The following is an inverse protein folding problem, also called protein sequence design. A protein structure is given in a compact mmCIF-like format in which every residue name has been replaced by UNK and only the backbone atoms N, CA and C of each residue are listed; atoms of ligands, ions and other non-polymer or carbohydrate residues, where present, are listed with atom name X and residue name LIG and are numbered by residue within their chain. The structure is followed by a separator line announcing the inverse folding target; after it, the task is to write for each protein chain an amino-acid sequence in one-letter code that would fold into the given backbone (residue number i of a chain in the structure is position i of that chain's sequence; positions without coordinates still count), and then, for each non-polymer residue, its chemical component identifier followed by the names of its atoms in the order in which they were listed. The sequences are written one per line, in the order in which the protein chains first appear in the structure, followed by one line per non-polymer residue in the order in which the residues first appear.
data_IF_019453354721
#
_entry.id   IF_019453354721
#
_cell.length_a   1.000
_cell.length_b   1.000
_cell.length_c   1.000
_cell.angle_alpha   90.00
_cell.angle_beta   90.00
_cell.angle_gamma   90.00
#
_symmetry.space_group_name_H-M   'P 1'
#
loop_
_entity.id
_entity.type
_entity.pdbx_description
1 polymer ?
#
# COMPACT_ATOMS: atom_id res chain seq x y z
N UNK A 1 5.65 22.27 -2.47
CA UNK A 1 4.52 21.61 -1.89
C UNK A 1 3.38 22.20 -3.23
N UNK A 2 3.76 22.26 -4.02
CA UNK A 2 2.46 21.97 -5.08
C UNK A 2 2.16 21.58 -5.90
N UNK A 3 2.92 19.94 -6.06
CA UNK A 3 3.10 18.81 -6.67
C UNK A 3 2.17 17.60 -5.43
N UNK A 4 2.05 17.54 -4.16
CA UNK A 4 1.63 16.97 -3.50
C UNK A 4 -0.44 17.20 -3.49
N UNK A 5 -0.65 18.74 -3.43
CA UNK A 5 -1.74 19.35 -3.54
C UNK A 5 -3.01 18.98 -5.12
N UNK A 6 -1.81 19.39 -5.77
CA UNK A 6 -2.54 19.00 -7.17
C UNK A 6 -3.11 17.79 -7.33
N UNK A 7 -2.07 16.62 -7.07
CA UNK A 7 -2.92 15.02 -7.07
C UNK A 7 -4.08 14.68 -5.94
N UNK A 8 -3.87 15.58 -4.70
CA UNK A 8 -4.58 15.23 -3.82
C UNK A 8 -6.28 15.98 -4.50
N UNK A 9 -5.97 16.83 -4.82
CA UNK A 9 -7.50 17.79 -5.27
C UNK A 9 -7.89 16.90 -6.10
N UNK A 10 -7.17 16.58 -7.44
CA UNK A 10 -7.04 15.66 -8.21
C UNK A 10 -8.04 14.32 -8.44
N UNK A 11 -7.47 14.13 -7.32
CA UNK A 11 -8.02 12.52 -7.04
C UNK A 11 -9.23 12.70 -6.15
N UNK A 12 -9.18 13.43 -4.85
CA UNK A 12 -10.88 13.62 -5.04
C UNK A 12 -12.08 14.61 -5.80
N UNK A 13 -11.42 15.05 -7.12
CA UNK A 13 -12.21 15.64 -7.94
C UNK A 13 -12.44 13.92 -9.38
N UNK A 14 -11.94 13.11 -8.98
CA UNK A 14 -12.24 12.20 -9.81
C UNK A 14 -12.83 11.18 -9.55
N UNK A 15 -12.74 10.98 -7.95
CA UNK A 15 -13.46 10.23 -7.26
C UNK A 15 -14.73 10.88 -6.90
N UNK A 16 -15.09 11.96 -6.76
CA UNK A 16 -16.67 12.57 -6.51
C UNK A 16 -17.37 12.10 -8.22
N UNK A 17 -16.56 12.18 -9.14
CA UNK A 17 -17.48 12.24 -10.66
C UNK A 17 -17.42 10.95 -11.15
N UNK A 18 -16.39 9.64 -10.07
CA UNK A 18 -16.62 8.69 -10.64
C UNK A 18 -18.00 7.98 -10.30
N UNK A 19 -18.52 7.40 -11.35
CA UNK A 19 -20.13 6.59 -11.23
C UNK A 19 -19.86 4.73 -11.21
N UNK A 20 -20.01 4.30 -10.27
CA UNK A 20 -20.15 2.80 -9.46
C UNK A 20 -20.44 2.02 -10.98
N UNK A 21 -19.49 0.90 -11.48
CA UNK A 21 -20.52 -0.05 -11.79
C UNK A 21 -19.75 -1.78 -11.43
N UNK A 22 -21.01 -2.27 -11.82
CA UNK A 22 -20.84 -3.84 -11.10
C UNK A 22 -20.21 -4.73 -12.13
N UNK A 23 -20.85 -4.60 -13.24
CA UNK A 23 -20.10 -5.00 -14.59
C UNK A 23 -19.15 -4.30 -15.06
N UNK A 24 -18.26 -5.56 -15.29
CA UNK A 24 -16.94 -4.92 -16.22
C UNK A 24 -16.28 -5.50 -17.02
N UNK A 25 -16.29 -5.43 -18.71
CA UNK A 25 -16.11 -6.15 -19.57
C UNK A 25 -14.49 -6.04 -19.51
N UNK A 26 -13.94 -6.90 -20.20
CA UNK A 26 -12.24 -7.55 -20.19
C UNK A 26 -11.37 -6.23 -20.93
N UNK A 27 -12.37 -5.60 -21.79
CA UNK A 27 -11.43 -4.08 -22.23
C UNK A 27 -11.80 -2.73 -21.26
N UNK A 28 -12.83 -2.95 -19.80
CA UNK A 28 -13.00 -1.02 -19.58
C UNK A 28 -12.16 -1.15 -18.56
N UNK A 29 -11.25 -1.69 -18.34
CA UNK A 29 -10.29 -1.31 -17.31
C UNK A 29 -8.58 -1.61 -18.23
N UNK A 30 -7.89 -1.02 -18.36
CA UNK A 30 -6.69 -1.35 -19.08
C UNK A 30 -5.62 -0.62 -17.84
N UNK A 31 -4.07 -0.93 -18.01
CA UNK A 31 -4.15 -0.63 -16.42
C UNK A 31 -1.89 -1.49 -16.64
N UNK A 32 -1.36 -0.95 -15.98
CA UNK A 32 0.06 -1.85 -15.97
C UNK A 32 -0.13 -2.37 -14.52
N UNK A 33 -0.11 -3.69 -14.42
CA UNK A 33 0.04 -4.50 -12.96
C UNK A 33 1.79 -4.37 -12.80
N UNK A 34 2.48 -3.92 -11.61
CA UNK A 34 3.57 -3.98 -11.67
C UNK A 34 4.52 -4.95 -11.11
N UNK A 35 3.34 -6.27 -10.67
CA UNK A 35 3.83 -7.90 -10.33
C UNK A 35 4.07 -8.75 -11.55
N UNK A 36 3.64 -8.09 -12.69
CA UNK A 36 3.61 -8.98 -13.90
C UNK A 36 4.52 -9.26 -14.17
N UNK A 37 4.87 -10.26 -14.83
CA UNK A 37 6.11 -10.79 -15.22
C UNK A 37 6.30 -10.90 -16.99
N UNK A 38 6.49 -9.67 -17.76
CA UNK A 38 6.45 -9.09 -18.67
C UNK A 38 7.42 -10.30 -19.75
N UNK A 39 7.82 -11.44 -19.46
CA UNK A 39 8.50 -12.37 -19.50
C UNK A 39 7.85 -13.81 -19.97
N UNK A 40 7.17 -13.97 -19.36
CA UNK A 40 6.10 -15.16 -19.24
C UNK A 40 5.15 -14.97 -20.64
N UNK A 41 5.42 -16.30 -21.54
CA UNK A 41 4.59 -16.00 -22.96
C UNK A 41 3.36 -16.85 -22.96
N UNK A 42 2.98 -17.45 -21.34
CA UNK A 42 1.86 -17.90 -21.18
C UNK A 42 0.24 -17.81 -20.80
N UNK A 43 0.66 -16.37 -20.44
CA UNK A 43 -0.51 -15.72 -19.82
C UNK A 43 -1.68 -15.36 -20.99
N UNK A 44 -2.84 -15.44 -20.30
CA UNK A 44 -4.37 -14.94 -21.44
C UNK A 44 -3.91 -14.04 -22.34
N UNK A 45 -3.98 -13.64 -23.52
CA UNK A 45 -4.09 -12.66 -24.24
C UNK A 45 -5.21 -12.19 -24.20
N UNK A 46 -6.01 -12.49 -23.25
CA UNK A 46 -7.77 -12.17 -23.37
C UNK A 46 -8.33 -10.58 -22.61
N UNK A 47 -6.52 -10.20 -21.64
CA UNK A 47 -6.97 -8.80 -21.09
C UNK A 47 -6.39 -7.86 -22.02
N UNK A 48 -5.99 -6.48 -22.72
CA UNK A 48 -5.77 -5.63 -22.81
C UNK A 48 -4.42 -5.16 -21.71
N UNK A 49 -3.20 -5.24 -21.69
CA UNK A 49 -2.45 -5.45 -20.81
C UNK A 49 -1.59 -4.16 -21.55
N UNK A 50 -1.22 -3.13 -20.92
CA UNK A 50 -0.06 -2.23 -21.11
C UNK A 50 1.02 -3.00 -20.85
N UNK A 51 2.13 -2.29 -22.50
CA UNK A 51 3.74 -3.23 -22.43
C UNK A 51 4.46 -2.01 -22.11
N UNK A 52 4.99 -1.67 -21.02
CA UNK A 52 5.49 -0.36 -21.07
C UNK A 52 6.91 -0.88 -21.68
N UNK A 53 7.73 0.93 -22.14
CA UNK A 53 9.30 0.10 -22.82
C UNK A 53 10.21 0.68 -21.23
N UNK A 54 10.93 -0.20 -20.66
CA UNK A 54 11.47 0.13 -19.85
C UNK A 54 12.90 0.48 -19.96
N UNK A 55 13.32 2.09 -19.67
CA UNK A 55 14.28 2.53 -20.11
C UNK A 55 14.92 2.19 -18.57
N UNK A 56 16.45 2.57 -18.37
CA UNK A 56 17.29 2.39 -16.81
C UNK A 56 17.79 3.82 -16.77
N UNK A 57 16.99 4.41 -15.23
CA UNK A 57 17.18 5.69 -15.67
C UNK A 57 18.49 6.30 -14.10
N UNK A 58 19.09 6.82 -14.00
CA UNK A 58 20.80 6.78 -13.28
C UNK A 58 19.44 8.11 -11.92
N UNK A 59 18.74 8.24 -11.86
CA UNK A 59 18.21 8.92 -10.61
C UNK A 59 17.36 8.35 -9.89
N UNK A 60 16.90 7.13 -10.65
CA UNK A 60 15.65 5.73 -9.75
C UNK A 60 16.50 4.69 -9.45
N UNK A 61 17.67 4.63 -10.26
CA UNK A 61 18.99 3.49 -9.90
C UNK A 61 17.60 2.42 -10.56
N UNK A 62 16.82 2.30 -11.59
CA UNK A 62 16.33 1.26 -11.86
C UNK A 62 15.69 0.95 -13.40
N UNK A 63 15.36 0.27 -14.02
CA UNK A 63 14.32 0.57 -15.09
C UNK A 63 12.91 0.98 -15.29
N UNK A 64 12.94 2.24 -15.58
CA UNK A 64 11.51 3.02 -15.46
C UNK A 64 10.84 3.22 -16.71
N UNK A 65 9.54 3.79 -17.08
CA UNK A 65 8.67 3.87 -17.86
C UNK A 65 7.97 5.23 -18.10
N UNK A 66 7.99 6.53 -18.18
CA UNK A 66 7.85 7.86 -17.85
C UNK A 66 6.48 7.76 -18.87
N UNK A 67 5.84 7.33 -19.15
CA UNK A 67 4.45 6.94 -20.42
C UNK A 67 3.37 6.39 -19.75
N UNK A 68 3.69 5.65 -18.82
CA UNK A 68 2.91 4.83 -18.10
C UNK A 68 2.63 5.10 -16.04
N UNK A 69 2.05 4.75 -15.48
CA UNK A 69 2.00 4.46 -14.35
C UNK A 69 2.16 2.78 -13.79
N UNK A 70 2.65 2.39 -12.58
CA UNK A 70 2.45 0.79 -12.46
C UNK A 70 1.71 1.11 -11.26
N UNK A 71 0.64 0.04 -11.38
CA UNK A 71 -0.16 -0.94 -10.19
C UNK A 71 0.58 -1.90 -9.05
N UNK A 72 0.40 -1.62 -8.13
CA UNK A 72 0.64 -2.55 -7.03
C UNK A 72 -0.47 -2.91 -6.43
N UNK A 73 -0.79 -4.18 -6.37
CA UNK A 73 -1.89 -5.01 -5.61
C UNK A 73 -1.07 -5.80 -4.37
N UNK A 74 -1.68 -5.39 -3.28
CA UNK A 74 -1.56 -6.69 -2.25
C UNK A 74 -1.98 -8.10 -2.69
N UNK A 75 -0.88 -8.83 -2.30
CA UNK A 75 -1.02 -10.48 -2.73
C UNK A 75 -2.18 -10.96 -1.91
N UNK A 76 -2.71 -10.74 -0.98
CA UNK A 76 -4.17 -11.16 -0.80
C UNK A 76 -5.48 -10.28 -0.85
N UNK A 77 -5.25 -9.56 -1.83
CA UNK A 77 -6.11 -8.79 -2.69
C UNK A 77 -6.79 -9.24 -4.20
N UNK A 78 -8.04 -9.76 -4.72
CA UNK A 78 -8.04 -10.04 -5.74
C UNK A 78 -8.45 -9.42 -6.73
N UNK A 79 -7.31 -9.02 -7.38
CA UNK A 79 -7.62 -7.91 -8.72
C UNK A 79 -8.72 -7.72 -9.56
N UNK A 80 -9.03 -8.65 -9.40
CA UNK A 80 -10.64 -8.79 -10.26
C UNK A 80 -12.15 -8.64 -9.96
N UNK A 81 -11.82 -7.86 -8.27
CA UNK A 81 -12.58 -7.85 -7.35
C UNK A 81 -13.82 -6.33 -8.48
N UNK A 82 -15.16 -6.09 -8.27
CA UNK A 82 -15.55 -4.93 -8.13
C UNK A 82 -15.27 -4.07 -7.67
N UNK A 83 -14.48 -4.00 -6.19
CA UNK A 83 -13.98 -3.27 -5.68
C UNK A 83 -12.85 -2.26 -6.11
N UNK A 84 -11.99 -3.52 -6.53
CA UNK A 84 -10.50 -3.11 -7.29
C UNK A 84 -10.96 -2.67 -8.77
N UNK A 85 -11.44 -3.01 -9.47
CA UNK A 85 -11.87 -2.36 -10.62
C UNK A 85 -12.16 -0.96 -10.67
N UNK A 86 -13.10 -0.86 -9.49
CA UNK A 86 -13.76 0.36 -9.75
C UNK A 86 -12.86 1.67 -9.26
N UNK A 87 -11.60 1.06 -8.51
CA UNK A 87 -10.88 2.02 -7.71
C UNK A 87 -9.32 1.85 -8.87
N UNK A 88 -9.34 0.89 -9.84
CA UNK A 88 -8.38 0.99 -11.31
C UNK A 88 -8.84 2.18 -12.04
N UNK A 89 -10.32 2.28 -12.33
CA UNK A 89 -10.60 2.84 -13.44
C UNK A 89 -10.96 4.04 -12.73
N UNK A 90 -11.18 4.84 -11.68
CA UNK A 90 -11.20 6.16 -11.35
C UNK A 90 -9.62 6.86 -10.87
N UNK A 91 -8.86 6.00 -10.67
CA UNK A 91 -7.16 6.20 -10.61
C UNK A 91 -6.83 6.68 -11.88
N UNK A 92 -7.03 6.03 -13.06
CA UNK A 92 -6.71 6.12 -14.32
C UNK A 92 -6.32 7.78 -14.53
N UNK A 93 -7.20 8.12 -14.01
CA UNK A 93 -7.24 9.84 -13.96
C UNK A 93 -5.95 10.29 -13.59
N UNK A 94 -5.69 10.13 -13.04
CA UNK A 94 -4.12 10.53 -12.27
C UNK A 94 -3.05 10.12 -12.74
N UNK A 95 -2.88 9.86 -14.15
CA UNK A 95 -1.46 9.76 -14.80
C UNK A 95 -1.03 10.83 -15.29
N UNK A 96 -2.49 11.93 -15.79
CA UNK A 96 -1.81 13.25 -16.47
C UNK A 96 -0.99 13.96 -15.00
N UNK A 97 -1.77 13.68 -14.40
CA UNK A 97 -1.25 14.74 -13.23
C UNK A 97 0.17 13.84 -12.81
N UNK A 98 0.03 13.46 -12.21
CA UNK A 98 1.61 12.28 -12.73
C UNK A 98 2.84 13.14 -13.64
N UNK A 99 2.10 13.31 -14.25
CA UNK A 99 2.82 13.13 -15.66
C UNK A 99 3.00 14.74 -15.44
N UNK A 100 1.78 15.46 -15.80
CA UNK A 100 2.33 17.28 -15.47
C UNK A 100 2.97 17.79 -14.14
N UNK A 101 2.95 16.81 -13.15
CA UNK A 101 4.72 17.00 -12.51
C UNK A 101 5.48 17.03 -12.22
N UNK A 102 5.91 15.76 -12.87
CA UNK A 102 6.85 15.22 -13.05
C UNK A 102 7.97 16.44 -14.67
N UNK A 103 7.06 17.16 -15.44
CA UNK A 103 7.19 18.01 -16.52
C UNK A 103 7.70 19.50 -16.00
N UNK A 104 6.74 19.52 -15.40
CA UNK A 104 7.17 20.70 -14.14
C UNK A 104 8.04 20.74 -13.00
N UNK A 105 8.67 19.58 -12.58
CA UNK A 105 9.49 19.16 -11.66
C UNK A 105 10.18 17.76 -11.79
N UNK A 106 11.74 17.87 -13.25
CA UNK A 106 12.45 16.73 -13.18
C UNK A 106 13.16 16.17 -12.08
N UNK A 107 13.50 16.48 -11.02
CA UNK A 107 14.35 16.60 -10.42
C UNK A 107 13.06 15.48 -8.98
N UNK A 108 11.87 15.27 -10.00
CA UNK A 108 10.91 14.73 -8.64
C UNK A 108 10.95 13.15 -8.92
N UNK A 109 10.88 12.97 -7.56
CA UNK A 109 11.24 11.16 -7.57
C UNK A 109 10.35 10.43 -7.78
N UNK A 110 9.82 9.31 -6.75
CA UNK A 110 8.70 8.51 -7.28
C UNK A 110 7.36 9.34 -6.47
N UNK A 111 5.98 9.20 -7.77
CA UNK A 111 5.08 9.63 -7.08
C UNK A 111 3.96 8.78 -6.73
N UNK A 112 3.05 8.29 -5.47
CA UNK A 112 2.18 7.54 -5.48
C UNK A 112 1.14 7.86 -4.65
N UNK A 113 0.21 6.93 -4.76
CA UNK A 113 -1.37 7.07 -4.53
C UNK A 113 -1.82 5.50 -4.24
N UNK A 114 -1.67 5.56 -2.53
CA UNK A 114 -2.35 4.48 -1.71
C UNK A 114 -3.59 5.17 -1.83
N UNK A 115 -4.58 3.76 -2.20
CA UNK A 115 -6.12 3.60 -2.00
C UNK A 115 -6.14 3.15 -0.52
N UNK A 116 -7.44 3.34 0.00
CA UNK A 116 -7.95 2.59 0.88
C UNK A 116 -8.41 1.17 0.66
N UNK A 117 -8.46 1.22 -0.30
CA UNK A 117 -8.52 -0.39 -0.47
C UNK A 117 -7.58 -1.39 -0.74
N UNK A 118 -6.31 -0.89 -0.48
CA UNK A 118 -4.97 -1.70 -0.30
C UNK A 118 -4.66 -1.19 -1.93
N UNK A 119 -4.48 -0.76 -2.57
CA UNK A 119 -3.92 -0.50 -4.26
C UNK A 119 -3.21 0.31 -4.33
N UNK A 120 -1.92 0.20 -4.69
CA UNK A 120 -0.87 1.53 -4.49
C UNK A 120 -0.57 2.05 -6.33
N UNK A 121 -1.15 2.89 -6.80
CA UNK A 121 -0.36 3.50 -8.14
C UNK A 121 0.99 4.46 -8.04
N UNK A 122 2.00 4.57 -9.07
CA UNK A 122 2.68 4.76 -8.42
C UNK A 122 3.36 5.64 -9.87
N UNK A 123 4.03 6.39 -10.17
CA UNK A 123 4.36 6.96 -11.47
C UNK A 123 5.95 7.30 -11.23
N UNK A 124 7.65 7.30 -12.30
CA UNK A 124 6.77 6.37 -13.67
C UNK A 124 7.12 4.76 -13.09
N UNK A 125 6.44 4.23 -14.39
CA UNK A 125 6.13 2.86 -14.14
C UNK A 125 7.64 2.34 -13.92
N UNK A 126 7.64 1.18 -12.90
CA UNK A 126 8.58 -0.03 -12.91
C UNK A 126 8.25 -1.02 -12.60
N UNK A 127 8.68 -2.00 -12.92
CA UNK A 127 8.36 -3.28 -12.40
C UNK A 127 8.75 -3.91 -10.59
N UNK A 128 8.07 -4.24 -9.97
CA UNK A 128 8.23 -4.37 -8.37
C UNK A 128 8.95 -5.17 -8.29
N UNK A 129 9.20 -6.30 -8.76
CA UNK A 129 10.14 -7.47 -8.63
C UNK A 129 11.33 -7.30 -9.54
N UNK A 130 12.55 -7.17 -9.19
CA UNK A 130 13.46 -7.56 -9.73
C UNK A 130 13.42 -9.19 -9.98
N UNK A 131 13.28 -9.67 -10.90
CA UNK A 131 13.50 -11.03 -11.22
C UNK A 131 14.62 -11.65 -11.44
N UNK A 132 15.91 -11.09 -11.21
CA UNK A 132 16.81 -11.43 -11.11
C UNK A 132 17.37 -11.93 -9.97
N UNK A 133 16.84 -11.26 -8.71
CA UNK A 133 17.20 -11.63 -7.21
C UNK A 133 16.27 -11.77 -6.49
N UNK A 134 14.90 -12.13 -6.71
CA UNK A 134 13.56 -12.10 -6.01
C UNK A 134 12.46 -13.63 -6.54
N UNK A 135 13.32 -14.70 -7.40
CA UNK A 135 12.38 -15.30 -7.68
C UNK A 135 11.35 -16.57 -6.86
N UNK A 136 11.98 -16.70 -5.02
CA UNK A 136 11.56 -17.07 -3.98
C UNK A 136 11.26 -15.92 -2.33
N UNK A 137 11.06 -14.72 -3.07
CA UNK A 137 10.55 -14.10 -1.90
C UNK A 137 8.84 -13.30 -2.26
N UNK A 138 8.36 -14.19 -1.56
CA UNK A 138 6.66 -13.54 -1.56
C UNK A 138 6.47 -12.17 -1.02
N UNK A 139 5.58 -11.42 -1.82
CA UNK A 139 5.43 -9.91 -1.16
C UNK A 139 4.02 -10.00 -0.46
N UNK A 140 5.19 -9.35 0.77
CA UNK A 140 3.94 -8.96 1.61
C UNK A 140 3.54 -7.57 1.91
N UNK A 141 4.08 -6.79 0.78
CA UNK A 141 4.04 -5.09 0.67
C UNK A 141 2.56 -5.08 -0.02
N UNK A 142 1.68 -4.22 1.43
CA UNK A 142 0.42 -3.51 1.75
C UNK A 142 1.01 -2.21 1.99
N UNK A 143 -0.38 -0.85 1.00
CA UNK A 143 -0.24 0.26 1.51
C UNK A 143 -0.13 0.83 2.40
N UNK A 144 -1.40 0.29 3.15
CA UNK A 144 -1.87 0.87 3.94
C UNK A 144 -1.70 0.39 5.35
N UNK A 145 -0.12 0.03 5.56
CA UNK A 145 0.25 -1.06 6.60
C UNK A 145 1.77 0.05 6.44
N UNK A 146 2.16 1.12 5.52
CA UNK A 146 3.27 1.80 5.75
C UNK A 146 3.31 3.36 6.79
N UNK A 147 4.56 3.66 7.06
CA UNK A 147 4.51 4.47 7.79
C UNK A 147 4.14 5.60 7.17
N UNK A 148 4.61 6.27 6.16
CA UNK A 148 4.00 7.14 5.41
C UNK A 148 2.55 7.58 5.22
N UNK A 149 1.54 5.91 4.43
CA UNK A 149 0.18 6.04 4.56
C UNK A 149 -0.73 6.25 6.38
N UNK A 150 -0.07 5.46 7.00
CA UNK A 150 -0.65 5.70 8.52
C UNK A 150 -0.11 7.46 8.98
N UNK A 151 1.06 8.01 8.79
CA UNK A 151 0.88 9.15 9.51
C UNK A 151 0.10 10.15 8.43
N UNK A 152 -0.57 9.81 7.26
CA UNK A 152 -1.35 11.20 6.58
C UNK A 152 -2.85 10.44 6.72
N UNK A 153 -2.77 9.53 7.26
CA UNK A 153 -4.34 8.66 7.45
C UNK A 153 -4.76 8.99 8.59
N UNK A 154 -3.93 8.97 10.15
CA UNK A 154 -4.50 9.50 10.88
C UNK A 154 -3.87 10.65 12.23
N UNK A 155 -4.12 10.69 12.66
CA UNK A 155 -3.74 12.00 13.42
C UNK A 155 -2.60 11.10 14.52
N UNK A 156 -1.53 11.77 15.85
CA UNK A 156 -0.86 11.45 16.58
C UNK A 156 -1.76 10.67 17.50
N UNK A 157 -2.05 9.74 18.47
CA UNK A 157 -2.67 8.51 19.34
C UNK A 157 -2.21 8.02 20.85
N UNK A 158 -2.73 8.46 21.68
CA UNK A 158 -2.46 7.61 22.72
C UNK A 158 -3.25 6.69 23.34
N UNK A 159 -2.43 5.25 23.08
CA UNK A 159 -3.19 3.89 23.54
C UNK A 159 -2.72 3.28 24.24
N UNK A 160 -4.21 2.66 24.96
CA UNK A 160 -3.71 1.64 26.41
C UNK A 160 -3.78 0.16 25.62
N UNK A 161 -3.04 -0.53 25.20
CA UNK A 161 -3.14 -1.94 25.55
C UNK A 161 -3.59 -3.03 26.46
N UNK A 162 -4.52 -3.37 27.06
CA UNK A 162 -4.98 -4.61 27.95
C UNK A 162 -5.40 -6.17 27.51
N UNK A 163 -4.03 -6.53 28.31
CA UNK A 163 -3.64 -8.15 27.80
C UNK A 163 -4.29 -8.88 29.08
N UNK A 164 -5.55 -9.43 28.55
CA UNK A 164 -5.73 -11.04 29.55
C UNK A 164 -4.52 -11.64 29.48
N UNK A 165 -4.28 -12.18 31.04
CA UNK A 165 -3.24 -13.11 31.06
C UNK A 165 -3.62 -14.59 32.10
N UNK A 166 -5.05 -14.33 31.97
CA UNK A 166 -5.89 -15.41 33.03
C UNK A 166 -5.73 -16.74 32.60
N UNK A 167 -6.06 -18.04 33.28
CA UNK A 167 -5.87 -18.99 33.15
C UNK A 167 -6.57 -19.51 31.52
N UNK A 168 -7.62 -19.14 31.20
CA UNK A 168 -8.39 -19.37 30.23
C UNK A 168 -7.28 -18.66 28.39
N UNK A 169 -6.76 -17.73 29.09
CA UNK A 169 -6.17 -17.45 27.23
C UNK A 169 -5.05 -18.52 26.82
N UNK A 170 -4.68 -19.50 28.06
CA UNK A 170 -3.63 -20.57 27.65
C UNK A 170 -3.43 -21.23 26.12
N UNK A 171 -2.01 -21.13 25.50
CA UNK A 171 -1.65 -22.12 24.78
C UNK A 171 -1.90 -21.47 23.28
N UNK A 172 -2.79 -21.56 21.92
CA UNK A 172 -3.18 -20.98 21.20
C UNK A 172 -3.55 -19.64 21.40
N UNK A 173 -4.26 -19.56 22.65
CA UNK A 173 -5.24 -18.23 22.58
C UNK A 173 -4.13 -17.38 22.88
N UNK A 174 -3.04 -17.06 23.95
CA UNK A 174 -2.34 -16.27 24.48
C UNK A 174 -0.63 -16.11 23.20
N UNK A 175 -0.97 -17.02 21.98
CA UNK A 175 0.15 -16.77 20.78
C UNK A 175 -0.25 -16.24 19.90
N UNK A 176 -1.62 -15.88 19.50
CA UNK A 176 -2.62 -15.33 18.92
C UNK A 176 -2.34 -13.67 19.27
N UNK A 177 -2.91 -13.50 20.59
CA UNK A 177 -3.12 -12.65 21.36
C UNK A 177 -1.70 -11.91 21.42
N UNK A 178 -0.73 -12.82 21.56
CA UNK A 178 0.87 -11.90 21.55
C UNK A 178 0.96 -11.38 20.02
N UNK A 179 0.52 -12.34 18.49
CA UNK A 179 0.97 -12.18 17.53
C UNK A 179 0.00 -10.76 17.25
N UNK A 180 -1.51 -10.56 17.85
CA UNK A 180 -1.96 -9.55 17.30
C UNK A 180 -1.37 -8.48 17.74
N UNK A 181 -1.10 -8.26 19.04
CA UNK A 181 -0.65 -6.92 19.69
C UNK A 181 0.63 -6.46 19.17
N UNK A 182 1.61 -7.85 19.06
CA UNK A 182 2.59 -7.18 17.33
C UNK A 182 1.83 -6.70 16.61
N UNK A 183 1.29 -7.10 15.58
CA UNK A 183 0.91 -6.07 14.56
C UNK A 183 0.00 -4.94 14.51
N UNK A 184 -0.63 -4.62 15.95
CA UNK A 184 -1.10 -3.71 16.11
C UNK A 184 0.15 -2.30 16.82
N UNK A 185 0.86 -3.01 17.24
CA UNK A 185 2.78 -1.99 17.47
C UNK A 185 2.96 -1.77 16.07
N UNK A 186 2.93 -2.43 15.56
CA UNK A 186 3.46 -1.76 14.02
C UNK A 186 3.13 -0.96 13.24
N UNK A 187 1.46 -0.69 13.14
CA UNK A 187 0.69 0.44 13.12
C UNK A 187 0.95 1.86 13.66
N UNK A 188 1.61 1.78 14.96
CA UNK A 188 2.19 2.92 15.35
C UNK A 188 3.07 4.13 14.91
N UNK A 189 3.25 4.64 14.72
CA UNK A 189 4.26 5.89 14.25
C UNK A 189 5.31 6.48 15.91
N UNK A 190 6.25 6.83 15.78
CA UNK A 190 7.12 7.38 16.30
C UNK A 190 6.27 8.75 17.66
N UNK A 191 5.06 9.01 16.84
CA UNK A 191 4.83 10.28 17.62
C UNK A 191 3.17 9.63 18.02
N UNK A 192 3.14 8.26 18.33
CA UNK A 192 1.93 8.06 19.19
C UNK A 192 2.44 7.56 19.91
N UNK A 193 1.98 7.32 21.26
CA UNK A 193 2.40 7.16 22.63
C UNK A 193 1.24 5.72 22.84
N UNK A 194 1.82 4.75 23.40
CA UNK A 194 1.53 3.27 24.05
C UNK A 194 1.96 2.82 24.95
N UNK A 195 1.01 2.23 25.85
CA UNK A 195 1.52 1.38 26.89
C UNK A 195 0.50 0.20 27.25
N UNK A 196 1.14 -0.96 27.15
CA UNK A 196 1.00 -2.40 27.55
C UNK A 196 0.73 -2.90 28.82
N UNK A 197 -0.49 -3.43 29.49
CA UNK A 197 -0.31 -4.09 30.46
C UNK A 197 -1.10 -5.37 30.57
N UNK A 198 -0.56 -5.94 31.41
CA UNK A 198 -1.54 -7.17 31.78
C UNK A 198 -1.91 -7.17 33.13
N UNK A 199 -3.25 -8.03 32.45
CA UNK A 199 -4.69 -8.38 33.15
C UNK A 199 -4.29 -9.74 33.40
N UNK A 200 -4.47 -10.24 35.50
CA UNK A 200 -4.67 -11.64 35.60
C UNK A 200 -5.67 -11.50 36.75
N UNK A 201 -6.68 -12.02 37.27
CA UNK A 201 -7.28 -12.62 38.17
C UNK A 201 -6.43 -12.83 39.65
N UNK A 202 -5.38 -12.93 39.80
CA UNK A 202 -4.80 -12.00 41.04
C UNK A 202 -4.20 -11.21 40.85
N UNK A 203 -3.82 -10.52 40.19
CA UNK A 203 -3.15 -9.12 40.40
C UNK A 203 -3.02 -8.13 38.81
N UNK A 204 -3.57 -6.98 39.64
CA UNK A 204 -3.09 -5.81 38.01
C UNK A 204 -1.93 -5.76 38.28
N UNK A 205 -0.97 -6.17 38.04
CA UNK A 205 0.30 -5.56 38.09
C UNK A 205 1.47 -6.07 37.07
N UNK A 206 1.42 -5.73 35.36
CA UNK A 206 2.92 -5.69 35.33
C UNK A 206 2.58 -4.57 34.36
N UNK A 207 3.28 -2.92 34.29
CA UNK A 207 3.61 -2.48 32.91
C UNK A 207 4.34 -2.28 32.16
N UNK A 208 4.32 -2.78 31.03
CA UNK A 208 5.30 -3.51 30.26
C UNK A 208 5.74 -2.42 29.22
N UNK A 209 6.68 -1.59 29.56
CA UNK A 209 6.87 -0.56 28.64
C UNK A 209 6.68 0.28 28.35
N UNK A 210 7.04 1.66 28.98
CA UNK A 210 6.74 3.07 28.52
C UNK A 210 7.77 3.04 26.98
N UNK A 211 8.20 2.78 25.82
CA UNK A 211 9.09 2.99 25.19
C UNK A 211 8.36 4.02 24.17
N UNK A 212 9.13 4.73 23.93
CA UNK A 212 8.71 5.33 22.18
C UNK A 212 8.84 4.49 21.08
N UNK A 213 8.30 4.17 21.00
CA UNK A 213 8.44 3.40 19.51
C UNK A 213 9.80 3.73 18.86
N UNK A 214 10.94 3.70 19.20
CA UNK A 214 12.13 4.24 18.24
C UNK A 214 12.50 2.75 17.74
N UNK A 215 12.16 2.81 16.19
CA UNK A 215 12.45 2.39 15.09
C UNK A 215 13.89 1.96 15.14
N UNK A 216 13.65 0.34 15.35
CA UNK A 216 15.43 0.12 15.04
C UNK A 216 16.01 0.06 13.65
#
# INVERSE_FOLDING_TARGET
MTAPLRLANAAEYSQEKHVWKEEFGDNDVIYYNAKDDLMSSERNESRPRIKPDFQFNQAFRRRVDFNHTAVHIPTDIYEGSTIVLNELNWTAALDHVFKLNKDKDPTLMWQVFGSATGLARYYPASPWVDLTKTANRIDLYDVRRRPWYIQGAASPKDMLILVDVSGSVSGLTLKLIRTSVSEMLETLSDDDYVNVVSVSIATIVHVMISSRVCCQ
#
